data_IF_663541547236
#
_entry.id   IF_663541547236
#
_cell.length_a   1.000
_cell.length_b   1.000
_cell.length_c   1.000
_cell.angle_alpha   90.00
_cell.angle_beta   90.00
_cell.angle_gamma   90.00
#
_symmetry.space_group_name_H-M   'P 1'
#
loop_
_entity.id
_entity.type
_entity.pdbx_description
1 polymer ?
#
# COMPACT_ATOMS: atom_id res chain seq x y z
N UNK A 1 46.53 -46.14 -15.15
CA UNK A 1 45.81 -45.38 -14.50
C UNK A 1 44.61 -44.18 -15.08
N UNK A 2 43.03 -44.64 -14.66
CA UNK A 2 42.42 -44.29 -15.23
C UNK A 2 41.56 -43.20 -14.37
N UNK A 3 40.96 -42.10 -14.77
CA UNK A 3 40.69 -40.37 -14.48
C UNK A 3 39.95 -41.22 -13.56
N UNK A 4 39.75 -41.13 -11.99
CA UNK A 4 38.49 -40.87 -11.27
C UNK A 4 37.64 -39.97 -11.74
N UNK A 5 36.55 -40.59 -12.22
CA UNK A 5 35.37 -39.39 -11.77
C UNK A 5 35.07 -39.53 -10.85
N UNK A 6 35.14 -37.85 -10.25
CA UNK A 6 34.17 -37.71 -9.46
C UNK A 6 32.83 -36.97 -9.91
N UNK A 7 31.96 -37.70 -9.62
CA UNK A 7 30.65 -37.34 -9.67
C UNK A 7 30.25 -37.33 -8.40
N UNK A 8 30.48 -35.77 -7.73
CA UNK A 8 29.87 -34.87 -6.77
C UNK A 8 28.51 -34.97 -6.90
N UNK A 9 27.80 -36.31 -6.57
CA UNK A 9 26.69 -35.87 -5.93
C UNK A 9 26.06 -35.00 -5.42
N UNK A 10 25.62 -33.66 -5.83
CA UNK A 10 24.92 -32.53 -5.24
C UNK A 10 23.54 -33.47 -4.40
N UNK A 11 23.94 -33.77 -3.24
CA UNK A 11 23.05 -33.82 -2.08
C UNK A 11 22.51 -32.99 -1.44
N UNK A 12 22.79 -31.78 -1.80
CA UNK A 12 22.46 -30.57 -1.09
C UNK A 12 20.96 -30.58 -1.48
N UNK A 13 20.44 -30.31 -0.93
CA UNK A 13 19.03 -29.44 -1.06
C UNK A 13 19.51 -28.21 -1.47
N UNK A 14 18.84 -27.05 -2.53
CA UNK A 14 19.15 -26.16 -2.18
C UNK A 14 18.73 -25.35 -0.89
N UNK A 15 19.18 -24.04 -0.48
CA UNK A 15 18.78 -23.65 0.83
C UNK A 15 17.70 -22.95 0.51
N UNK A 16 16.62 -23.99 0.08
CA UNK A 16 15.27 -22.96 -0.28
C UNK A 16 14.32 -22.70 1.15
N UNK A 17 14.87 -22.48 2.31
CA UNK A 17 14.59 -21.91 3.42
C UNK A 17 15.41 -20.65 3.51
N UNK A 18 16.23 -20.00 2.83
CA UNK A 18 16.29 -18.84 2.42
C UNK A 18 15.16 -18.48 1.99
N UNK A 19 14.30 -18.34 2.66
CA UNK A 19 12.85 -17.47 2.81
C UNK A 19 14.09 -15.96 1.98
N UNK A 20 13.66 -15.60 0.53
CA UNK A 20 14.20 -14.54 -0.04
C UNK A 20 12.74 -13.23 0.62
N UNK A 21 13.23 -13.02 2.13
CA UNK A 21 12.81 -11.55 2.38
C UNK A 21 13.12 -10.75 1.63
N UNK A 22 12.61 -10.32 0.40
CA UNK A 22 12.11 -9.28 -0.03
C UNK A 22 12.06 -8.10 1.02
N UNK A 23 12.97 -7.05 0.81
CA UNK A 23 12.79 -5.91 1.72
C UNK A 23 12.39 -4.97 0.61
N UNK A 24 10.89 -4.54 0.70
CA UNK A 24 10.29 -3.17 0.22
C UNK A 24 10.31 -1.78 0.34
N UNK A 25 10.25 -0.47 -0.08
CA UNK A 25 9.79 0.70 0.38
C UNK A 25 8.79 0.98 -0.62
N UNK A 26 7.69 1.40 -0.03
CA UNK A 26 6.36 2.21 0.09
C UNK A 26 6.58 3.36 0.17
N UNK A 27 6.15 4.42 -0.87
CA UNK A 27 6.03 5.88 -0.64
C UNK A 27 4.37 5.99 -1.09
N UNK A 28 3.46 6.49 -0.59
CA UNK A 28 2.22 6.60 -0.43
C UNK A 28 1.43 7.85 -0.68
N UNK A 29 1.06 8.66 -1.49
CA UNK A 29 -0.34 9.86 -1.05
C UNK A 29 -1.32 9.97 -1.50
N UNK A 30 -2.63 10.81 -1.32
CA UNK A 30 -3.76 10.82 -1.54
C UNK A 30 -4.29 11.98 -1.12
N UNK A 31 -5.22 12.32 -2.27
CA UNK A 31 -5.35 13.84 -2.41
C UNK A 31 -6.81 14.03 -2.89
N UNK A 32 -7.79 15.05 -2.37
CA UNK A 32 -8.79 15.09 -3.02
C UNK A 32 -9.49 16.59 -3.19
N UNK A 33 -9.88 16.94 -4.34
CA UNK A 33 -9.69 18.06 -5.01
C UNK A 33 -11.16 18.41 -4.08
N UNK A 34 -11.29 19.41 -3.17
CA UNK A 34 -13.08 19.49 -2.25
C UNK A 34 -12.67 18.14 -1.59
N UNK A 35 -12.98 18.31 -0.08
CA UNK A 35 -12.97 16.97 0.67
C UNK A 35 -14.70 16.84 1.10
N UNK A 36 -15.46 15.75 0.68
CA UNK A 36 -15.52 15.46 -0.75
C UNK A 36 -15.05 15.88 -2.18
N UNK A 37 -14.78 15.12 -3.45
CA UNK A 37 -14.31 15.61 -4.55
C UNK A 37 -13.62 14.57 -5.47
N UNK A 38 -13.17 14.99 -6.42
CA UNK A 38 -12.35 14.36 -7.39
C UNK A 38 -11.19 14.26 -6.54
N UNK A 39 -10.93 12.89 -6.67
CA UNK A 39 -9.52 12.87 -5.47
C UNK A 39 -8.33 11.93 -6.59
N UNK A 40 -7.45 11.54 -6.20
CA UNK A 40 -6.58 10.06 -6.84
C UNK A 40 -5.56 10.07 -5.74
N UNK A 41 -4.24 9.00 -5.63
CA UNK A 41 -3.58 8.33 -5.52
C UNK A 41 -2.61 8.71 -5.98
N UNK A 42 -1.26 8.52 -5.34
CA UNK A 42 0.46 7.83 -5.79
C UNK A 42 0.70 6.71 -5.40
N UNK A 43 1.60 5.96 -5.67
CA UNK A 43 1.99 5.07 -4.70
C UNK A 43 3.47 4.54 -5.43
N UNK A 44 4.56 4.17 -4.88
CA UNK A 44 5.73 4.06 -5.48
C UNK A 44 6.53 3.03 -4.74
N UNK A 45 6.50 2.21 -5.43
CA UNK A 45 6.94 0.57 -5.02
C UNK A 45 8.31 0.56 -5.05
N UNK A 46 9.44 0.40 -4.16
CA UNK A 46 10.81 -0.08 -4.58
C UNK A 46 11.75 -0.72 -4.05
N UNK A 47 12.22 -2.16 -4.44
CA UNK A 47 12.91 -2.74 -4.45
C UNK A 47 14.01 -3.58 -4.82
N UNK A 48 15.76 -3.08 -4.36
CA UNK A 48 16.37 -3.35 -5.00
C UNK A 48 16.32 -2.34 -6.23
N UNK A 49 16.82 -2.42 -7.82
CA UNK A 49 17.15 -1.92 -8.76
C UNK A 49 15.18 -1.94 -9.19
N UNK A 50 14.59 -2.69 -8.65
CA UNK A 50 12.99 -2.76 -9.66
C UNK A 50 12.45 -1.11 -8.93
N UNK A 51 11.44 -0.67 -9.65
CA UNK A 51 11.03 0.61 -9.11
C UNK A 51 9.78 0.47 -9.99
N UNK A 52 8.18 0.47 -9.28
CA UNK A 52 6.79 0.63 -9.92
C UNK A 52 5.99 1.39 -9.72
N UNK A 53 5.61 2.78 -10.19
CA UNK A 53 4.88 3.82 -9.69
C UNK A 53 3.20 3.40 -9.88
N UNK A 54 2.40 3.88 -9.37
CA UNK A 54 0.75 3.17 -9.44
C UNK A 54 0.51 4.89 -8.82
N UNK A 55 -0.98 5.17 -10.02
CA UNK A 55 -1.68 6.44 -9.47
C UNK A 55 -3.41 5.58 -10.26
N UNK A 56 -4.16 6.39 -9.48
CA UNK A 56 -5.46 6.30 -10.28
C UNK A 56 -6.91 7.50 -9.76
N UNK A 57 -7.53 7.99 -10.41
CA UNK A 57 -8.12 9.05 -9.94
C UNK A 57 -9.35 8.66 -9.98
N UNK A 58 -10.28 9.49 -8.87
CA UNK A 58 -11.92 9.08 -8.90
C UNK A 58 -12.42 10.50 -8.66
N UNK A 59 -14.07 9.98 -9.41
CA UNK A 59 -14.89 11.18 -9.56
C UNK A 59 -15.57 11.77 -8.04
N UNK A 60 -15.58 11.12 -7.37
CA UNK A 60 -16.09 11.69 -6.07
C UNK A 60 -15.96 10.41 -4.78
N UNK A 61 -14.87 10.96 -4.20
CA UNK A 61 -13.42 10.53 -3.07
C UNK A 61 -13.47 11.03 -1.70
N UNK A 62 -12.46 10.91 -0.97
CA UNK A 62 -12.33 11.88 0.02
C UNK A 62 -10.83 11.39 0.32
N UNK A 63 -10.11 12.71 0.60
CA UNK A 63 -8.42 12.64 1.09
C UNK A 63 -8.27 10.98 2.30
N UNK A 64 -8.73 10.83 3.00
CA UNK A 64 -8.82 9.87 3.93
C UNK A 64 -9.15 8.37 2.99
N UNK A 65 -9.84 8.24 2.49
CA UNK A 65 -9.61 7.15 1.39
C UNK A 65 -8.72 7.20 0.43
N UNK A 66 -8.52 7.97 0.08
CA UNK A 66 -6.61 8.04 -1.04
C UNK A 66 -5.93 7.63 -0.39
N UNK A 67 -5.61 8.46 0.44
CA UNK A 67 -4.35 8.00 1.78
C UNK A 67 -4.22 6.55 1.37
N UNK A 68 -5.36 5.40 1.98
CA UNK A 68 -6.12 4.52 2.92
C UNK A 68 -5.48 3.45 1.56
N UNK A 69 -6.38 3.75 0.13
CA UNK A 69 -6.58 3.14 -1.02
C UNK A 69 -4.99 2.53 -1.63
N UNK A 70 -4.34 3.79 -1.55
CA UNK A 70 -2.78 4.07 -1.66
C UNK A 70 -2.14 2.99 -1.84
N UNK A 71 -2.24 2.55 0.52
CA UNK A 71 -1.51 1.62 0.62
C UNK A 71 -2.36 0.26 0.50
N UNK A 72 -3.63 0.28 0.56
CA UNK A 72 -4.06 -0.98 -0.18
C UNK A 72 -3.64 -1.17 -1.46
N UNK A 73 -3.56 -0.59 -2.73
CA UNK A 73 -3.03 -1.21 -3.94
C UNK A 73 -2.11 -1.31 -3.82
N UNK A 74 -0.94 -0.75 -2.99
CA UNK A 74 0.75 -0.64 -3.37
C UNK A 74 1.41 -2.49 -2.81
N UNK A 75 -0.06 -2.84 -1.05
CA UNK A 75 0.29 -4.23 -1.00
C UNK A 75 0.00 -4.86 -1.70
N UNK A 76 -1.41 -5.09 -2.15
CA UNK A 76 -1.92 -5.83 -3.55
C UNK A 76 -0.95 -6.04 -4.48
N UNK A 77 0.34 -4.89 -4.46
CA UNK A 77 0.88 -5.01 -6.06
C UNK A 77 2.04 -6.48 -5.88
N UNK A 78 2.25 -6.50 -4.47
CA UNK A 78 3.05 -7.25 -4.25
C UNK A 78 3.37 -9.02 -4.23
N UNK A 79 3.70 -9.37 -5.33
CA UNK A 79 3.63 -10.65 -6.17
C UNK A 79 4.26 -11.86 -4.50
N UNK A 80 5.52 -11.66 -3.73
CA UNK A 80 5.33 -12.83 -2.95
C UNK A 80 4.67 -12.09 -1.25
N UNK A 81 4.29 -13.31 -0.89
CA UNK A 81 3.84 -13.07 0.89
C UNK A 81 5.19 -12.85 1.48
N UNK A 82 5.24 -12.54 2.76
CA UNK A 82 6.59 -12.96 4.26
C UNK A 82 7.04 -11.75 3.39
N UNK A 83 7.17 -10.63 2.44
CA UNK A 83 7.60 -9.14 2.61
C UNK A 83 7.92 -8.41 3.75
N UNK A 84 9.30 -7.86 3.56
CA UNK A 84 9.67 -7.20 4.76
C UNK A 84 9.46 -5.55 4.06
N UNK A 85 8.22 -5.05 4.69
CA UNK A 85 7.81 -3.76 3.98
C UNK A 85 7.59 -2.33 4.78
N UNK A 86 8.31 -1.47 4.73
CA UNK A 86 8.10 -0.35 5.19
C UNK A 86 7.65 0.77 4.37
N UNK A 87 6.26 1.26 4.86
CA UNK A 87 5.89 2.21 4.21
C UNK A 87 5.61 3.76 4.73
N UNK A 88 5.99 3.96 4.03
CA UNK A 88 6.22 6.02 4.31
C UNK A 88 4.61 6.51 3.98
N UNK A 89 4.18 7.63 4.97
CA UNK A 89 2.45 7.67 4.63
C UNK A 89 2.97 9.12 5.31
N UNK A 90 2.62 10.42 4.57
CA UNK A 90 2.26 11.67 5.53
C UNK A 90 0.66 11.46 6.11
N UNK A 91 0.05 10.51 6.06
CA UNK A 91 -1.31 10.43 6.50
C UNK A 91 -1.48 9.76 8.15
N UNK A 92 -1.41 11.15 9.00
CA UNK A 92 -1.88 10.37 10.38
C UNK A 92 -3.18 9.45 10.47
N UNK A 93 -4.29 9.69 9.65
CA UNK A 93 -5.28 8.88 9.81
C UNK A 93 -4.52 7.13 9.45
N UNK A 94 -3.94 6.96 8.72
CA UNK A 94 -3.35 5.71 8.30
C UNK A 94 -2.55 5.13 9.34
N UNK A 95 -1.71 6.02 9.52
CA UNK A 95 -0.07 5.63 10.13
C UNK A 95 -0.49 4.96 11.46
N UNK A 96 -1.21 6.13 12.40
CA UNK A 96 -1.65 6.13 13.71
C UNK A 96 -2.99 5.00 13.63
N UNK A 97 -3.68 4.49 12.70
CA UNK A 97 -4.30 3.77 13.38
C UNK A 97 -4.18 2.07 12.96
N UNK A 98 -3.01 2.54 12.02
CA UNK A 98 -1.74 0.95 12.50
C UNK A 98 -0.99 0.81 12.83
N UNK A 99 -0.42 1.93 13.37
CA UNK A 99 0.64 1.88 14.22
C UNK A 99 0.61 1.81 15.86
N UNK A 100 -0.86 2.31 16.52
CA UNK A 100 -1.10 2.42 17.61
C UNK A 100 -2.06 1.38 17.91
N UNK A 101 -2.29 0.43 17.02
CA UNK A 101 -3.26 -0.76 16.93
C UNK A 101 -4.65 -0.46 16.79
N UNK A 102 -5.26 0.21 16.52
CA UNK A 102 -6.61 0.92 16.62
C UNK A 102 -7.50 0.03 15.79
N UNK A 103 -6.55 -0.20 14.38
CA UNK A 103 -7.76 -0.76 13.30
C UNK A 103 -7.97 -2.45 13.80
N UNK A 104 -7.50 -2.98 14.67
CA UNK A 104 -7.54 -4.01 15.16
C UNK A 104 -8.92 -4.11 16.19
N UNK A 105 -8.90 -2.84 16.90
CA UNK A 105 -9.65 -3.10 17.75
C UNK A 105 -10.82 -2.60 16.90
N UNK A 106 -11.34 -2.17 16.07
CA UNK A 106 -11.97 -1.54 15.27
C UNK A 106 -12.83 -2.45 14.22
N UNK A 107 -11.81 -3.63 13.83
CA UNK A 107 -11.94 -4.96 13.47
C UNK A 107 -12.94 -5.57 14.40
N UNK A 108 -12.46 -6.20 15.68
CA UNK A 108 -12.98 -6.76 16.94
C UNK A 108 -14.59 -6.04 16.72
N UNK A 109 -14.59 -5.13 16.87
CA UNK A 109 -16.01 -4.61 17.17
C UNK A 109 -16.76 -4.32 15.70
N UNK A 110 -16.70 -5.22 14.56
CA UNK A 110 -16.99 -5.23 13.38
C UNK A 110 -17.16 -3.52 12.52
N UNK A 111 -15.78 -2.71 13.47
CA UNK A 111 -16.17 -1.61 12.13
C UNK A 111 -16.80 -0.30 12.86
N UNK A 112 -17.65 -0.37 14.15
CA UNK A 112 -19.28 0.00 14.34
C UNK A 112 -18.66 1.64 14.04
N UNK A 113 -19.59 2.61 13.97
CA UNK A 113 -18.93 3.82 14.00
C UNK A 113 -17.94 4.20 13.08
N UNK A 114 -16.65 3.83 12.41
CA UNK A 114 -16.07 4.29 11.84
C UNK A 114 -15.91 4.14 10.26
N UNK A 115 -15.36 4.76 9.73
CA UNK A 115 -15.53 5.49 8.64
C UNK A 115 -14.63 4.06 7.85
N UNK A 116 -14.91 4.34 6.49
CA UNK A 116 -13.89 3.55 5.70
C UNK A 116 -13.89 1.93 5.46
N UNK A 117 -14.88 1.70 6.14
CA UNK A 117 -14.99 -0.38 6.77
C UNK A 117 -14.30 -0.99 5.70
N UNK A 118 -14.75 -0.52 4.37
CA UNK A 118 -14.35 -1.12 3.47
C UNK A 118 -13.17 -1.35 2.83
N UNK A 119 -12.89 -0.40 2.98
CA UNK A 119 -11.15 0.15 2.94
C UNK A 119 -10.05 -0.78 4.25
N UNK A 120 -10.58 -0.69 5.45
CA UNK A 120 -9.96 -1.24 5.94
C UNK A 120 -9.99 -3.05 6.32
N UNK A 121 -11.28 -2.89 5.78
CA UNK A 121 -11.45 -4.59 6.20
C UNK A 121 -10.11 -5.08 4.51
N UNK A 122 -10.15 -4.25 3.18
CA UNK A 122 -9.15 -4.33 2.11
C UNK A 122 -7.89 -5.04 2.72
N UNK A 123 -7.68 -3.32 3.52
CA UNK A 123 -6.05 -3.37 3.91
C UNK A 123 -5.93 -4.66 4.92
N UNK A 124 -7.03 -4.53 5.40
CA UNK A 124 -5.75 -5.99 6.56
C UNK A 124 -5.94 -7.19 6.14
N UNK A 125 -6.83 -7.16 5.08
CA UNK A 125 -7.19 -8.72 4.34
C UNK A 125 -5.15 -8.84 3.43
N UNK A 126 -4.44 -7.67 2.95
CA UNK A 126 -3.30 -7.79 2.38
C UNK A 126 -2.40 -7.84 3.66
N UNK A 127 -2.25 -6.69 4.48
CA UNK A 127 -1.82 -6.25 5.53
C UNK A 127 -1.26 -7.69 5.91
N UNK A 128 -1.87 -8.75 6.46
CA UNK A 128 -1.51 -10.29 7.55
C UNK A 128 -0.49 -10.97 6.86
N UNK A 129 -0.31 -10.84 5.38
CA UNK A 129 0.31 -11.62 4.28
C UNK A 129 2.00 -11.00 4.41
N UNK A 130 2.15 -9.99 5.34
CA UNK A 130 3.63 -9.43 4.58
C UNK A 130 3.80 -8.82 6.32
N UNK A 131 5.00 -8.80 6.77
CA UNK A 131 5.73 -7.99 7.65
C UNK A 131 5.77 -6.26 7.39
N UNK A 132 4.89 -5.63 7.87
CA UNK A 132 4.45 -3.84 7.18
C UNK A 132 4.87 -3.23 8.34
N UNK A 133 5.64 -2.31 8.26
CA UNK A 133 5.99 -1.34 9.46
C UNK A 133 5.30 -0.21 8.95
N UNK A 134 5.24 0.72 8.96
CA UNK A 134 4.87 2.28 8.53
C UNK A 134 5.67 3.19 9.33
N UNK A 135 5.98 4.64 8.46
CA UNK A 135 6.77 5.56 9.30
C UNK A 135 5.89 6.64 8.29
N UNK A 136 5.45 7.48 10.02
CA UNK A 136 5.01 8.67 9.44
C UNK A 136 6.17 9.47 8.81
N UNK A 137 5.84 10.44 7.79
CA UNK A 137 6.45 11.47 7.33
C UNK A 137 5.43 13.11 7.01
N UNK A 138 6.25 13.68 7.96
CA UNK A 138 6.03 15.40 7.65
C UNK A 138 5.61 15.61 6.11
N UNK A 139 3.92 16.29 6.04
CA UNK A 139 3.59 16.50 4.94
C UNK A 139 4.63 17.87 4.29
N UNK A 140 4.78 17.93 2.86
CA UNK A 140 5.95 18.35 2.34
C UNK A 140 7.43 18.03 2.41
N UNK A 141 7.47 16.33 3.16
CA UNK A 141 8.66 16.21 3.47
C UNK A 141 9.67 16.36 1.87
N UNK A 142 10.86 16.57 2.29
CA UNK A 142 11.94 17.11 0.79
C UNK A 142 12.66 15.47 0.25
N UNK A 143 11.54 14.37 0.23
CA UNK A 143 12.06 13.15 -0.48
C UNK A 143 11.34 13.23 -1.94
N UNK A 144 12.18 12.92 -2.75
CA UNK A 144 11.87 12.82 -4.27
C UNK A 144 10.84 11.72 -4.17
N UNK A 145 10.43 10.58 -3.66
CA UNK A 145 9.68 9.88 -3.68
C UNK A 145 8.22 10.24 -3.51
N UNK A 146 8.22 11.09 -2.01
CA UNK A 146 7.15 11.20 -1.67
C UNK A 146 6.17 12.39 -2.87
N UNK A 147 7.87 13.40 -3.24
CA UNK A 147 6.96 14.75 -3.82
C UNK A 147 6.42 13.97 -5.07
N UNK A 148 7.07 12.78 -6.08
CA UNK A 148 6.54 12.06 -6.73
C UNK A 148 4.73 11.06 -6.77
N UNK A 149 4.88 10.88 -5.62
CA UNK A 149 3.37 10.49 -5.11
C UNK A 149 2.41 11.63 -5.11
N UNK A 150 2.52 12.94 -4.33
CA UNK A 150 1.93 13.77 -4.14
C UNK A 150 1.57 14.37 -5.95
N UNK A 151 2.40 14.34 -6.79
CA UNK A 151 2.10 14.55 -8.14
C UNK A 151 1.38 14.18 -8.73
N UNK A 152 1.67 12.61 -8.93
CA UNK A 152 0.78 11.37 -9.20
C UNK A 152 -0.55 11.67 -8.85
N UNK A 153 -0.52 11.75 -7.02
CA UNK A 153 -2.34 11.61 -6.81
C UNK A 153 -3.07 13.37 -7.09
N UNK A 154 -2.44 14.19 -7.21
CA UNK A 154 -3.16 15.68 -7.80
C UNK A 154 -3.54 15.11 -9.41
N UNK A 155 -2.73 14.71 -10.21
CA UNK A 155 -2.60 14.65 -11.59
C UNK A 155 -3.58 13.65 -11.85
N UNK A 156 -3.80 12.54 -11.16
CA UNK A 156 -5.44 11.52 -11.39
C UNK A 156 -5.85 12.20 -11.44
N UNK A 157 -6.12 13.42 -9.81
CA UNK A 157 -7.64 13.28 -9.59
C UNK A 157 -8.07 14.98 -10.30
N UNK A 158 -7.06 15.42 -11.55
CA UNK A 158 -7.34 15.80 -12.04
C UNK A 158 -7.66 15.69 -13.47
N UNK A 159 -7.24 14.74 -13.81
CA UNK A 159 -7.49 13.11 -14.97
C UNK A 159 -8.69 13.23 -15.83
N UNK A 160 -9.08 13.14 -16.91
CA UNK A 160 -10.45 12.49 -17.69
C UNK A 160 -11.49 11.83 -17.69
N UNK A 161 -10.54 10.14 -17.09
CA UNK A 161 -10.57 8.88 -17.33
C UNK A 161 -10.51 8.46 -15.76
N UNK A 162 -11.74 9.14 -14.60
CA UNK A 162 -12.10 9.03 -13.68
C UNK A 162 -13.18 7.50 -13.25
N UNK A 163 -12.40 7.19 -12.26
CA UNK A 163 -12.89 5.76 -11.77
C UNK A 163 -14.07 6.04 -10.86
N UNK A 164 -14.66 5.48 -10.83
CA UNK A 164 -15.77 5.29 -9.27
C UNK A 164 -15.39 4.69 -8.49
N UNK A 165 -15.25 5.38 -6.82
CA UNK A 165 -14.92 5.01 -6.09
C UNK A 165 -16.41 4.38 -5.11
N UNK A 166 -16.71 2.98 -5.81
CA UNK A 166 -17.92 2.25 -5.23
C UNK A 166 -17.97 2.28 -3.82
N UNK A 167 -17.41 1.96 -3.08
CA UNK A 167 -17.26 1.91 -1.52
C UNK A 167 -17.95 2.93 -1.04
N UNK A 168 -17.33 4.23 -1.51
CA UNK A 168 -17.74 5.87 -1.22
C UNK A 168 -18.99 6.31 -1.70
N UNK A 169 -19.25 5.80 -3.01
CA UNK A 169 -20.72 6.33 -3.29
C UNK A 169 -21.38 5.54 -3.25
N UNK A 170 -21.95 4.39 -3.02
CA UNK A 170 -22.40 3.14 -2.55
C UNK A 170 -23.16 3.84 -1.00
N UNK A 171 -22.03 3.62 -0.10
CA UNK A 171 -22.17 4.35 1.26
C UNK A 171 -22.96 6.01 1.30
N UNK A 172 -23.09 6.63 0.67
CA UNK A 172 -23.92 7.55 0.44
C UNK A 172 -25.04 7.61 0.40
N UNK A 173 -25.77 6.71 -0.53
CA UNK A 173 -26.48 6.36 -1.08
C UNK A 173 -27.69 5.79 0.20
N UNK A 174 -27.08 4.81 1.37
CA UNK A 174 -27.68 4.07 1.96
C UNK A 174 -27.61 5.21 3.12
N UNK A 175 -27.35 6.33 3.36
CA UNK A 175 -27.32 7.48 4.24
C UNK A 175 -28.53 8.38 4.37
#
# INVERSE_FOLDING_TARGET
GGPRNCSAKWTGRPPYNKIFILDITIYTDGSALGNPGPGGYGAVLLSGPFRKEMSAGFRLTTNNRMELMAVCVALEALKFAGSDVVVYSDSKYVVDAVTKGWVLGWEKKGFAGKKNPDLWRRFLGVYRHHRVRFVWVKGHAETVENNRCDQMAVAAANGRDLLVDTGYEEARQEG
#
